data_IF_003955005449
#
_entry.id   IF_003955005449
#
_cell.length_a   1.000
_cell.length_b   1.000
_cell.length_c   1.000
_cell.angle_alpha   90.00
_cell.angle_beta   90.00
_cell.angle_gamma   90.00
#
_symmetry.space_group_name_H-M   'P 1'
#
loop_
_entity.id
_entity.type
_entity.pdbx_description
1 polymer ?
#
# COMPACT_ATOMS: atom_id res chain seq x y z
N UNK A 1 45.50 -0.76 -3.45
CA UNK A 1 44.34 -0.32 -3.38
C UNK A 1 44.13 -0.12 -5.27
N UNK A 2 42.99 -0.15 -5.43
CA UNK A 2 42.29 0.02 -6.62
C UNK A 2 41.52 1.93 -6.52
N UNK A 3 42.67 2.67 -7.40
CA UNK A 3 42.71 4.35 -7.73
C UNK A 3 41.25 4.38 -7.83
N UNK A 4 40.78 3.79 -8.58
CA UNK A 4 39.11 4.21 -9.51
C UNK A 4 38.09 3.33 -8.85
N UNK A 5 36.86 3.62 -9.54
CA UNK A 5 35.73 2.85 -9.37
C UNK A 5 35.96 2.03 -10.57
N UNK A 6 35.98 1.16 -10.90
CA UNK A 6 35.83 0.25 -12.24
C UNK A 6 34.58 -0.04 -12.99
N UNK A 7 33.64 0.95 -12.24
CA UNK A 7 32.17 0.79 -12.87
C UNK A 7 31.78 2.12 -12.84
N UNK A 8 32.72 2.66 -13.00
CA UNK A 8 32.38 4.65 -13.37
C UNK A 8 31.63 4.93 -14.67
N UNK A 9 32.16 4.36 -15.70
CA UNK A 9 30.96 4.50 -16.73
C UNK A 9 30.29 3.50 -17.07
N UNK A 10 29.44 2.47 -16.13
CA UNK A 10 28.39 1.61 -16.42
C UNK A 10 27.19 2.47 -16.17
N UNK A 11 26.78 2.83 -17.09
CA UNK A 11 25.19 3.50 -17.02
C UNK A 11 24.67 2.25 -16.39
N UNK A 12 24.03 2.14 -15.38
CA UNK A 12 22.70 1.62 -14.82
C UNK A 12 21.24 1.90 -15.78
N UNK A 13 20.65 0.74 -16.53
CA UNK A 13 19.62 1.29 -17.05
C UNK A 13 18.34 1.33 -15.74
N UNK A 14 17.38 2.03 -16.57
CA UNK A 14 16.13 2.42 -15.24
C UNK A 14 15.33 1.23 -14.77
N UNK A 15 15.47 1.36 -13.40
CA UNK A 15 15.17 0.31 -13.00
C UNK A 15 13.07 0.47 -12.89
N UNK A 16 12.45 0.73 -13.63
CA UNK A 16 11.17 1.32 -13.97
C UNK A 16 10.60 0.81 -15.06
N UNK A 17 9.69 -0.10 -15.41
CA UNK A 17 8.93 -0.12 -16.59
C UNK A 17 7.82 0.30 -16.70
N UNK A 18 7.13 0.89 -16.88
CA UNK A 18 5.64 1.05 -16.82
C UNK A 18 4.56 0.41 -17.95
N UNK A 19 5.53 -0.36 -19.19
CA UNK A 19 4.45 -0.49 -19.99
C UNK A 19 4.31 -2.20 -19.25
N UNK A 20 4.80 -2.62 -18.31
CA UNK A 20 4.80 -4.10 -17.60
C UNK A 20 3.73 -3.79 -16.30
N UNK A 21 3.33 -2.10 -16.65
CA UNK A 21 1.98 -2.79 -15.23
C UNK A 21 0.83 -2.62 -15.73
N UNK A 22 0.11 -3.69 -14.84
CA UNK A 22 -1.16 -4.28 -15.10
C UNK A 22 -2.14 -4.29 -14.13
N UNK A 23 -3.41 -3.50 -13.97
CA UNK A 23 -4.33 -3.12 -13.38
C UNK A 23 -5.32 -4.07 -13.13
N UNK A 24 -5.51 -4.89 -12.02
CA UNK A 24 -6.31 -6.39 -11.91
C UNK A 24 -7.37 -6.23 -11.45
N UNK A 25 -8.64 -5.70 -11.92
CA UNK A 25 -10.18 -5.85 -11.65
C UNK A 25 -10.18 -6.29 -10.13
N UNK A 26 -11.53 -5.94 -9.79
CA UNK A 26 -11.59 -7.03 -8.61
C UNK A 26 -13.04 -8.35 -9.41
N UNK A 27 -13.82 -8.20 -10.06
CA UNK A 27 -14.01 -8.86 -11.04
C UNK A 27 -12.95 -9.77 -11.20
N UNK A 28 -11.95 -9.61 -11.78
CA UNK A 28 -10.83 -10.19 -12.34
C UNK A 28 -10.08 -11.30 -11.24
N UNK A 29 -9.93 -10.39 -10.11
CA UNK A 29 -9.56 -10.79 -8.80
C UNK A 29 -10.58 -11.92 -8.27
N UNK A 30 -11.86 -11.96 -8.13
CA UNK A 30 -13.00 -12.94 -8.16
C UNK A 30 -12.81 -14.42 -8.97
N UNK A 31 -12.68 -14.09 -10.38
CA UNK A 31 -12.47 -15.23 -11.37
C UNK A 31 -11.31 -15.75 -10.95
N UNK A 32 -10.41 -15.36 -10.47
CA UNK A 32 -9.13 -16.39 -10.01
C UNK A 32 -9.22 -16.85 -8.86
N UNK A 33 -9.80 -16.41 -7.49
CA UNK A 33 -10.16 -17.19 -6.43
C UNK A 33 -10.91 -17.94 -6.28
N UNK A 34 -11.46 -18.09 -7.30
CA UNK A 34 -12.70 -19.21 -7.88
C UNK A 34 -12.09 -20.66 -8.40
N UNK A 35 -10.92 -20.02 -8.93
CA UNK A 35 -10.16 -20.89 -9.68
C UNK A 35 -9.33 -21.76 -8.66
N UNK A 36 -8.77 -21.29 -7.24
CA UNK A 36 -7.79 -21.44 -6.73
C UNK A 36 -8.06 -23.08 -5.81
N UNK A 37 -7.37 -23.48 -5.79
CA UNK A 37 -7.69 -25.19 -5.61
C UNK A 37 -7.56 -25.43 -4.28
N UNK A 38 -7.25 -24.67 -3.59
CA UNK A 38 -7.91 -24.78 -1.71
C UNK A 38 -7.37 -23.68 -0.83
N UNK A 39 -7.91 -23.45 -0.16
CA UNK A 39 -8.36 -22.43 0.70
C UNK A 39 -6.60 -21.37 1.11
N UNK A 40 -5.28 -22.49 1.15
CA UNK A 40 -3.95 -21.85 1.17
C UNK A 40 -4.04 -21.07 0.02
N UNK A 41 -3.95 -21.60 -1.46
CA UNK A 41 -3.94 -20.29 -2.75
C UNK A 41 -4.54 -19.29 -2.36
N UNK A 42 -5.95 -19.43 -1.68
CA UNK A 42 -6.78 -18.12 -2.05
C UNK A 42 -6.30 -17.25 -1.28
N UNK A 43 -5.51 -17.55 -0.23
CA UNK A 43 -5.17 -16.69 0.87
C UNK A 43 -3.87 -16.41 0.17
N UNK A 44 -3.29 -16.63 -0.34
CA UNK A 44 -1.98 -16.07 -1.39
C UNK A 44 -1.96 -15.45 -1.82
N UNK A 45 -3.13 -15.39 -2.82
CA UNK A 45 -4.34 -14.44 -4.11
C UNK A 45 -4.29 -13.34 -2.96
N UNK A 46 -4.99 -13.51 -2.25
CA UNK A 46 -5.65 -12.21 -1.56
C UNK A 46 -4.57 -11.32 -0.67
N UNK A 47 -3.56 -12.05 0.16
CA UNK A 47 -2.55 -11.32 0.56
C UNK A 47 -1.85 -10.40 0.03
N UNK A 48 -1.72 -10.70 -1.71
CA UNK A 48 -1.03 -9.91 -2.67
C UNK A 48 -2.22 -8.68 -3.04
N UNK A 49 -3.55 -9.24 -3.36
CA UNK A 49 -4.46 -9.00 -4.24
C UNK A 49 -5.21 -7.82 -3.64
N UNK A 50 -5.21 -8.04 -1.76
CA UNK A 50 -5.95 -7.26 -1.15
C UNK A 50 -5.36 -6.77 -0.07
N UNK A 51 -4.34 -7.18 0.87
CA UNK A 51 -3.14 -6.98 1.82
C UNK A 51 -1.93 -6.36 0.91
N UNK A 52 -1.67 -6.45 -0.11
CA UNK A 52 -0.70 -5.89 -0.78
C UNK A 52 1.08 -6.48 -0.35
N UNK A 53 0.66 -7.83 0.09
CA UNK A 53 1.64 -7.67 0.69
C UNK A 53 2.36 -8.44 -0.54
N UNK A 54 3.79 -8.62 -0.29
CA UNK A 54 5.61 -8.89 -0.99
C UNK A 54 4.99 -10.30 -1.08
N UNK A 55 5.11 -11.27 -2.05
CA UNK A 55 5.00 -12.90 -2.48
C UNK A 55 6.90 -12.75 -2.80
N UNK A 56 7.38 -14.18 -2.69
CA UNK A 56 6.74 -15.06 -1.63
C UNK A 56 7.35 -14.42 0.26
N UNK A 57 8.17 -13.98 0.14
CA UNK A 57 8.56 -13.99 1.68
C UNK A 57 7.63 -13.61 2.51
N UNK A 58 6.59 -12.82 2.37
CA UNK A 58 6.18 -11.86 3.34
C UNK A 58 4.67 -12.89 3.99
N UNK A 59 4.51 -13.38 2.90
CA UNK A 59 3.43 -14.43 2.54
C UNK A 59 3.74 -15.93 3.91
N UNK A 60 4.74 -16.73 3.29
CA UNK A 60 5.29 -17.68 4.10
C UNK A 60 5.89 -16.89 5.47
N UNK A 61 5.70 -15.81 6.23
CA UNK A 61 6.21 -15.71 7.40
C UNK A 61 5.08 -15.46 8.05
N UNK A 62 3.65 -14.81 7.30
CA UNK A 62 2.75 -14.51 8.48
C UNK A 62 2.41 -15.77 8.76
N UNK A 63 1.85 -15.67 10.43
CA UNK A 63 0.95 -16.65 11.37
C UNK A 63 -0.25 -16.29 11.49
N UNK A 64 -0.88 -16.88 12.17
CA UNK A 64 -2.45 -16.82 12.88
C UNK A 64 -2.43 -15.76 13.80
N UNK A 65 -0.70 -15.91 14.49
CA UNK A 65 -0.96 -14.57 15.90
C UNK A 65 -1.08 -13.65 15.52
N UNK A 66 -0.62 -13.41 14.01
CA UNK A 66 -0.02 -11.68 13.49
C UNK A 66 -1.49 -11.48 12.97
N UNK A 67 -2.66 -11.99 13.10
CA UNK A 67 -3.73 -11.56 12.96
C UNK A 67 -4.88 -11.34 14.16
N UNK A 68 -5.21 -9.77 14.07
CA UNK A 68 -5.79 -9.28 14.87
C UNK A 68 -7.36 -8.96 14.67
N UNK A 69 -7.79 -10.33 14.50
CA UNK A 69 -9.76 -10.32 14.28
C UNK A 69 -9.99 -9.29 14.62
N UNK A 70 -9.79 -8.88 15.87
CA UNK A 70 -10.25 -7.75 17.17
C UNK A 70 -10.03 -5.93 16.67
N UNK A 71 -9.20 -6.32 16.51
CA UNK A 71 -8.34 -4.24 16.11
C UNK A 71 -8.61 -4.73 14.97
N UNK A 72 -9.07 -5.70 13.96
CA UNK A 72 -8.80 -5.24 12.45
C UNK A 72 -7.48 -5.23 11.93
N UNK A 73 -6.75 -5.58 12.65
CA UNK A 73 -5.27 -5.51 11.85
C UNK A 73 -4.37 -6.80 11.37
N UNK A 74 -3.33 -6.76 10.46
CA UNK A 74 -2.15 -7.68 10.66
C UNK A 74 -1.11 -7.27 10.14
N UNK A 75 -0.22 -7.76 11.23
CA UNK A 75 1.08 -7.28 11.48
C UNK A 75 1.98 -8.50 10.52
N UNK A 76 2.60 -7.16 9.85
CA UNK A 76 3.24 -7.99 8.48
C UNK A 76 5.06 -7.61 9.07
N UNK A 77 6.07 -9.08 9.03
CA UNK A 77 7.20 -8.61 9.60
C UNK A 77 7.63 -8.85 8.55
N UNK A 78 8.79 -7.77 8.24
CA UNK A 78 9.87 -7.39 6.74
C UNK A 78 11.43 -8.15 7.40
N UNK A 79 11.91 -9.01 6.80
CA UNK A 79 13.38 -9.51 6.88
C UNK A 79 14.26 -8.24 6.07
N UNK A 80 13.78 -7.59 5.02
CA UNK A 80 14.78 -6.60 4.18
C UNK A 80 14.86 -5.35 4.84
N UNK A 81 14.27 -5.01 5.55
CA UNK A 81 14.32 -3.59 6.35
C UNK A 81 14.47 -4.06 8.03
N UNK A 82 14.81 -5.20 8.64
CA UNK A 82 15.13 -5.07 9.88
C UNK A 82 16.12 -4.88 10.39
N UNK A 83 17.12 -4.17 9.45
CA UNK A 83 18.56 -3.44 9.30
C UNK A 83 18.30 -2.05 9.31
N UNK A 84 17.26 -1.52 9.24
CA UNK A 84 16.26 0.03 9.58
C UNK A 84 15.72 -0.33 10.79
N UNK A 85 15.83 1.50 11.63
CA UNK A 85 15.19 1.73 12.83
C UNK A 85 13.72 1.64 12.88
N UNK A 86 13.29 0.84 13.38
CA UNK A 86 11.58 0.73 12.64
C UNK A 86 11.59 -0.40 12.09
N UNK A 87 11.83 -0.55 10.68
CA UNK A 87 11.69 -1.54 10.05
C UNK A 87 11.42 -2.84 10.10
N UNK A 88 11.14 -3.58 11.70
CA UNK A 88 11.18 -5.16 11.55
C UNK A 88 10.08 -5.45 11.59
N UNK A 89 8.86 -4.69 11.37
CA UNK A 89 7.39 -5.19 10.78
C UNK A 89 6.07 -3.59 10.51
N UNK A 90 5.69 -3.84 9.79
CA UNK A 90 4.32 -2.60 9.50
C UNK A 90 3.42 -3.55 9.90
N UNK A 91 1.77 -2.57 10.42
CA UNK A 91 0.70 -2.99 10.74
C UNK A 91 -0.44 -2.81 9.39
N UNK A 92 -0.61 -3.42 8.55
CA UNK A 92 -1.55 -3.32 7.32
C UNK A 92 -3.24 -3.46 8.18
N UNK A 93 -3.91 -2.98 7.80
CA UNK A 93 -5.24 -2.95 8.25
C UNK A 93 -5.61 -4.31 7.54
N UNK A 94 -6.33 -5.31 8.44
CA UNK A 94 -7.59 -6.49 7.44
C UNK A 94 -8.45 -5.90 7.01
N UNK A 95 -8.17 -5.79 5.58
CA UNK A 95 -9.40 -5.37 4.40
C UNK A 95 -10.51 -6.25 4.85
N UNK A 96 -12.01 -6.18 4.62
CA UNK A 96 -13.10 -6.87 4.54
C UNK A 96 -12.74 -7.83 3.41
N UNK A 97 -12.12 -7.81 2.26
CA UNK A 97 -11.67 -8.95 1.29
C UNK A 97 -11.13 -9.79 1.57
N UNK A 98 -9.95 -8.80 2.20
CA UNK A 98 -8.54 -10.28 3.13
C UNK A 98 -9.17 -10.95 4.27
N UNK A 99 -9.89 -10.47 4.96
CA UNK A 99 -10.95 -11.00 6.13
C UNK A 99 -11.46 -12.10 5.92
N UNK A 100 -12.26 -11.79 5.15
CA UNK A 100 -12.92 -12.80 4.78
C UNK A 100 -12.15 -14.19 4.33
N UNK A 101 -11.46 -14.45 3.04
CA UNK A 101 -10.57 -15.06 2.74
C UNK A 101 -9.62 -16.13 4.06
N UNK A 102 -9.24 -15.17 4.50
CA UNK A 102 -8.41 -15.86 6.02
C UNK A 102 -9.46 -16.41 7.12
N UNK A 103 -10.41 -15.87 7.12
CA UNK A 103 -11.36 -16.63 8.01
C UNK A 103 -11.57 -17.87 7.71
N UNK A 104 -12.12 -18.13 6.35
CA UNK A 104 -12.26 -19.28 5.37
C UNK A 104 -11.40 -20.84 6.10
N UNK A 105 -9.44 -19.95 5.81
CA UNK A 105 -8.66 -20.57 5.65
C UNK A 105 -8.26 -20.65 7.15
N UNK A 106 -8.55 -19.99 7.71
CA UNK A 106 -8.80 -20.87 9.85
C UNK A 106 -9.74 -21.19 10.28
N UNK A 107 -10.75 -21.25 9.48
CA UNK A 107 -12.03 -22.38 9.82
C UNK A 107 -11.39 -23.76 9.72
N UNK A 108 -10.66 -24.19 8.70
CA UNK A 108 -10.03 -25.60 7.53
C UNK A 108 -8.61 -25.68 8.05
N UNK A 109 -8.17 -24.84 8.80
CA UNK A 109 -6.58 -25.44 9.48
C UNK A 109 -6.62 -25.86 10.71
N UNK A 110 -5.71 -27.12 10.48
CA UNK A 110 -5.30 -27.71 11.56
C UNK A 110 -4.99 -27.10 12.81
N UNK A 111 -5.77 -27.62 13.56
CA UNK A 111 -5.81 -27.22 15.23
C UNK A 111 -3.99 -27.06 15.80
N UNK A 112 -4.09 -25.95 16.31
CA UNK A 112 -2.67 -25.50 16.47
C UNK A 112 -1.53 -25.24 15.75
N UNK A 113 -1.75 -25.41 14.60
CA UNK A 113 -1.04 -24.42 13.15
C UNK A 113 -0.90 -23.23 13.42
N UNK A 114 0.67 -23.33 13.05
CA UNK A 114 1.12 -21.76 13.29
C UNK A 114 0.92 -20.96 11.80
N UNK A 115 1.03 -21.31 11.14
CA UNK A 115 1.26 -20.71 9.69
C UNK A 115 0.23 -20.78 9.05
N UNK A 116 -0.24 -18.82 8.72
CA UNK A 116 -1.47 -19.01 7.71
C UNK A 116 -1.29 -20.18 5.94
N UNK A 117 -0.06 -19.68 5.59
CA UNK A 117 0.31 -20.97 4.29
C UNK A 117 1.41 -21.71 4.87
N UNK A 118 0.38 -22.87 5.34
CA UNK A 118 1.58 -24.15 5.94
C UNK A 118 2.08 -24.97 4.88
N UNK A 119 1.26 -25.53 3.52
CA UNK A 119 1.57 -26.66 2.62
C UNK A 119 2.38 -25.97 1.84
N UNK A 120 2.54 -24.59 1.49
CA UNK A 120 3.74 -24.21 -0.18
C UNK A 120 4.75 -23.35 0.19
N UNK A 121 4.96 -24.27 1.57
CA UNK A 121 6.64 -23.41 1.91
C UNK A 121 7.78 -24.07 1.46
N UNK A 122 7.81 -25.66 0.88
CA UNK A 122 9.12 -25.55 0.75
C UNK A 122 9.74 -25.28 -0.98
N UNK A 123 10.95 -25.97 -0.87
CA UNK A 123 11.93 -25.01 -1.75
C UNK A 123 11.67 -25.15 -3.07
N UNK A 124 10.57 -26.40 -3.41
CA UNK A 124 10.73 -26.61 -4.51
C UNK A 124 8.82 -26.31 -5.20
N UNK A 125 8.21 -25.38 -4.33
CA UNK A 125 6.86 -25.14 -4.40
C UNK A 125 7.09 -23.46 -5.36
N UNK A 126 7.02 -23.45 -6.30
CA UNK A 126 6.67 -22.74 -7.47
C UNK A 126 5.66 -21.52 -7.48
N UNK A 127 5.26 -20.90 -6.54
CA UNK A 127 4.14 -19.99 -6.49
C UNK A 127 3.73 -19.45 -8.21
N UNK A 128 5.04 -19.02 -8.81
CA UNK A 128 4.63 -18.31 -10.30
C UNK A 128 3.88 -19.24 -11.26
N UNK A 129 4.42 -21.00 -11.00
CA UNK A 129 4.10 -21.77 -12.48
C UNK A 129 2.52 -22.24 -11.90
N UNK A 130 2.20 -21.84 -10.64
CA UNK A 130 0.84 -22.50 -10.35
C UNK A 130 -0.30 -21.02 -10.72
N UNK A 131 0.28 -20.49 -10.06
CA UNK A 131 -0.72 -19.29 -10.12
C UNK A 131 -1.15 -19.13 -11.99
N UNK A 132 0.09 -19.21 -12.91
CA UNK A 132 -0.21 -19.27 -14.40
C UNK A 132 -0.96 -20.56 -14.68
N UNK A 133 -1.51 -21.30 -14.14
CA UNK A 133 -2.34 -22.58 -14.37
C UNK A 133 -3.88 -22.17 -12.95
N UNK A 134 -3.59 -21.48 -12.39
CA UNK A 134 -5.32 -20.92 -11.93
C UNK A 134 -5.34 -20.16 -13.01
N UNK A 135 -4.63 -18.94 -13.55
CA UNK A 135 -5.02 -18.07 -14.23
C UNK A 135 -5.87 -18.72 -15.61
N UNK A 136 -5.12 -20.09 -16.32
CA UNK A 136 -5.57 -20.60 -17.31
C UNK A 136 -7.18 -21.16 -17.28
N UNK A 137 -6.75 -21.91 -15.76
CA UNK A 137 -8.43 -22.71 -15.40
C UNK A 137 -9.02 -21.67 -15.60
N UNK A 138 -8.95 -20.23 -14.80
CA UNK A 138 -10.23 -19.33 -14.20
C UNK A 138 -10.28 -18.81 -16.23
N UNK A 139 -9.60 -18.90 -17.08
CA UNK A 139 -9.93 -18.24 -18.62
C UNK A 139 -9.51 -17.04 -18.67
N UNK A 140 -8.50 -16.61 -17.54
CA UNK A 140 -7.57 -15.22 -17.62
C UNK A 140 -6.59 -15.14 -17.93
N UNK A 141 -5.99 -14.29 -19.22
CA UNK A 141 -5.23 -14.08 -19.71
C UNK A 141 -4.12 -13.39 -18.54
N UNK A 142 -2.71 -14.31 -18.75
CA UNK A 142 -1.74 -14.52 -17.77
C UNK A 142 -0.86 -12.80 -18.12
N UNK A 143 -0.72 -11.81 -17.10
CA UNK A 143 0.03 -10.72 -16.85
C UNK A 143 1.20 -10.58 -16.70
N UNK A 144 1.85 -9.87 -17.01
CA UNK A 144 3.53 -9.08 -16.60
C UNK A 144 3.64 -9.24 -14.72
N UNK A 145 4.87 -9.58 -14.44
CA UNK A 145 5.11 -9.48 -12.91
C UNK A 145 4.17 -9.58 -12.04
N UNK A 146 3.03 -10.80 -12.33
CA UNK A 146 2.25 -11.67 -11.39
C UNK A 146 1.84 -10.79 -10.10
N UNK A 147 2.76 -11.44 -9.26
CA UNK A 147 2.25 -10.69 -7.67
C UNK A 147 2.45 -8.84 -7.35
N UNK A 148 3.31 -8.81 -8.13
CA UNK A 148 3.73 -7.38 -8.28
C UNK A 148 2.61 -6.44 -8.41
N UNK A 149 2.02 -7.27 -9.66
CA UNK A 149 0.64 -6.02 -10.33
C UNK A 149 -0.52 -6.77 -9.36
N UNK A 150 -0.37 -7.16 -8.69
CA UNK A 150 -1.67 -7.41 -7.35
C UNK A 150 -1.37 -6.43 -6.40
N UNK A 151 -0.13 -6.39 -5.97
CA UNK A 151 0.41 -4.99 -4.56
C UNK A 151 -0.23 -3.99 -5.47
N UNK A 152 0.56 -3.93 -7.18
CA UNK A 152 0.27 -2.55 -7.48
C UNK A 152 -0.80 -1.98 -7.84
N UNK A 153 -1.83 -3.06 -7.92
CA UNK A 153 -3.67 -2.60 -8.01
C UNK A 153 -4.24 -2.23 -6.93
N UNK A 154 -3.85 -2.69 -5.44
CA UNK A 154 -3.89 -2.53 -4.72
C UNK A 154 -3.59 -1.51 -4.03
N UNK A 155 -2.23 -0.97 -4.14
CA UNK A 155 -1.76 0.14 -3.74
C UNK A 155 -2.30 1.62 -4.55
N UNK A 156 -2.78 1.38 -5.79
CA UNK A 156 -3.39 2.36 -6.50
C UNK A 156 -4.82 2.55 -6.03
N UNK A 157 -5.44 1.46 -6.06
CA UNK A 157 -6.82 1.84 -4.78
C UNK A 157 -6.61 2.50 -3.78
N UNK A 158 -6.00 1.70 -2.97
CA UNK A 158 -6.00 2.38 -1.09
C UNK A 158 -5.29 3.79 -1.39
N UNK A 159 -4.42 4.21 -2.72
CA UNK A 159 -4.11 5.81 -2.64
C UNK A 159 -5.07 6.73 -3.36
N UNK A 160 -6.63 6.34 -4.10
CA UNK A 160 -7.09 7.15 -4.20
C UNK A 160 -8.53 7.88 -2.96
N UNK A 161 -8.25 6.26 -2.39
CA UNK A 161 -9.44 6.27 -1.32
C UNK A 161 -8.36 7.13 0.62
N UNK A 162 -7.25 6.89 0.16
CA UNK A 162 -6.21 7.13 1.74
C UNK A 162 -4.71 8.40 1.34
N UNK A 163 -4.43 9.05 1.85
CA UNK A 163 -3.58 9.82 1.75
C UNK A 163 -2.45 8.60 1.79
N UNK A 164 -1.39 8.97 0.65
CA UNK A 164 -0.52 8.30 0.22
C UNK A 164 0.53 8.10 1.09
N UNK A 165 1.10 9.12 2.16
CA UNK A 165 1.94 8.30 2.93
C UNK A 165 1.31 7.27 4.32
N UNK A 166 -0.28 7.33 4.50
CA UNK A 166 -0.73 6.46 5.19
C UNK A 166 -0.58 5.01 4.09
N UNK A 167 -0.85 5.22 3.09
CA UNK A 167 -0.68 3.73 2.47
C UNK A 167 0.47 2.97 2.19
N UNK A 168 1.19 4.10 1.96
CA UNK A 168 3.28 3.98 2.22
C UNK A 168 3.65 3.36 3.62
N UNK A 169 2.84 3.58 4.41
CA UNK A 169 2.80 3.06 5.99
C UNK A 169 2.93 1.85 6.04
N UNK A 170 1.60 1.29 5.42
CA UNK A 170 1.13 0.42 5.59
C UNK A 170 1.31 -0.87 4.73
N UNK A 171 1.62 -0.09 2.94
CA UNK A 171 2.05 -1.46 2.23
C UNK A 171 3.73 -1.43 2.37
N UNK A 172 4.18 -0.75 3.47
CA UNK A 172 5.93 -0.52 3.82
C UNK A 172 6.87 -0.10 2.42
N UNK A 173 6.75 0.96 1.79
CA UNK A 173 7.00 1.69 0.90
C UNK A 173 7.33 2.75 0.89
N UNK A 174 8.49 3.83 0.41
CA UNK A 174 8.21 5.42 0.46
C UNK A 174 7.17 6.14 -0.57
N UNK A 175 6.65 7.29 -0.58
CA UNK A 175 6.03 7.87 -1.94
C UNK A 175 6.36 7.77 -2.58
N UNK A 176 7.80 8.57 -2.49
CA UNK A 176 8.59 8.11 -4.39
C UNK A 176 8.70 6.91 -4.69
N UNK A 177 8.78 5.89 -4.51
CA UNK A 177 8.48 4.06 -4.56
C UNK A 177 7.15 3.89 -4.93
N UNK A 178 6.21 4.60 -4.75
CA UNK A 178 5.25 4.24 -4.80
C UNK A 178 4.30 4.88 -5.59
N UNK A 179 5.05 5.84 -6.52
CA UNK A 179 5.00 6.80 -7.30
C UNK A 179 5.59 6.49 -8.70
N UNK A 180 6.49 5.76 -8.69
CA UNK A 180 7.43 5.10 -9.70
C UNK A 180 6.92 4.04 -10.05
N UNK A 181 6.75 2.56 -8.96
CA UNK A 181 6.73 1.67 -9.36
C UNK A 181 5.01 0.37 -9.15
N UNK A 182 3.93 1.31 -8.39
CA UNK A 182 2.92 0.75 -8.16
C UNK A 182 1.81 1.82 -8.57
N UNK A 183 1.98 3.37 -8.53
CA UNK A 183 0.33 3.94 -8.91
C UNK A 183 0.27 3.94 -9.86
N UNK A 184 -0.86 3.08 -11.08
CA UNK A 184 -1.10 3.19 -12.28
C UNK A 184 -2.33 4.24 -12.38
N UNK A 185 -2.27 4.89 -13.60
CA UNK A 185 -3.11 6.00 -13.94
C UNK A 185 -4.11 4.70 -14.97
N UNK A 186 -5.87 5.23 -14.16
CA UNK A 186 -6.76 4.07 -15.42
C UNK A 186 -7.47 4.95 -16.11
N UNK A 187 -8.48 4.64 -17.09
CA UNK A 187 -9.57 5.18 -17.67
C UNK A 187 -10.31 6.03 -17.04
N UNK A 188 -10.62 5.24 -16.05
CA UNK A 188 -11.69 5.73 -14.61
C UNK A 188 -11.38 7.76 -14.01
N UNK A 189 -10.08 7.26 -14.07
CA UNK A 189 -9.18 8.79 -13.45
C UNK A 189 -9.62 9.41 -14.16
N UNK A 190 -9.96 9.76 -16.26
CA UNK A 190 -9.92 10.29 -16.64
C UNK A 190 -11.79 10.91 -16.87
N UNK A 191 -12.24 9.97 -16.96
CA UNK A 191 -13.23 10.19 -16.46
C UNK A 191 -14.41 11.12 -15.26
N UNK A 192 -13.48 10.37 -14.50
CA UNK A 192 -13.97 11.08 -12.89
C UNK A 192 -13.16 12.64 -13.05
N UNK A 193 -12.38 12.88 -13.89
CA UNK A 193 -11.32 14.08 -13.71
C UNK A 193 -12.60 15.05 -14.41
N UNK A 194 -13.47 15.15 -15.50
CA UNK A 194 -13.92 15.37 -16.48
C UNK A 194 -15.87 15.66 -16.20
N UNK A 195 -15.85 13.97 -15.56
CA UNK A 195 -17.24 14.32 -14.48
C UNK A 195 -17.79 15.45 -13.58
N UNK A 196 -18.43 16.22 -13.76
CA UNK A 196 -18.23 17.11 -12.86
C UNK A 196 -19.04 16.27 -11.03
N UNK A 197 -18.22 16.74 -10.20
CA UNK A 197 -17.46 16.03 -8.76
C UNK A 197 -19.59 16.07 -8.78
N UNK A 198 -19.71 14.27 -8.52
CA UNK A 198 -21.16 14.04 -7.68
C UNK A 198 -20.43 13.86 -6.13
N UNK A 199 -20.79 14.86 -5.13
CA UNK A 199 -20.98 15.25 -4.02
C UNK A 199 -20.98 13.93 -3.85
N UNK A 200 -19.93 13.57 -2.28
CA UNK A 200 -20.11 12.36 -1.63
C UNK A 200 -18.93 12.67 -0.95
N UNK A 201 -18.74 13.60 -0.15
CA UNK A 201 -18.06 13.72 1.68
C UNK A 201 -19.31 12.85 2.43
N UNK A 202 -19.10 11.68 2.18
CA UNK A 202 -19.76 10.78 3.33
C UNK A 202 -19.39 10.75 4.60
N UNK A 203 -20.66 12.22 5.38
CA UNK A 203 -20.48 12.51 6.79
C UNK A 203 -21.30 11.25 7.07
N UNK A 204 -21.21 10.02 7.62
CA UNK A 204 -21.98 9.74 8.96
C UNK A 204 -22.00 10.51 10.04
N UNK A 205 -22.93 11.36 10.45
CA UNK A 205 -23.18 11.89 11.49
C UNK A 205 -24.36 11.14 11.62
N UNK A 206 -24.95 10.74 13.01
CA UNK A 206 -25.86 9.76 13.60
C UNK A 206 -27.04 11.58 14.10
N UNK A 207 -28.25 11.71 12.68
CA UNK A 207 -29.07 12.57 13.40
C UNK A 207 -30.02 12.04 14.69
N UNK A 208 -29.51 12.92 16.01
CA UNK A 208 -30.61 12.64 16.98
C UNK A 208 -31.81 13.72 16.73
N UNK A 209 -33.07 12.75 16.34
CA UNK A 209 -34.30 13.97 16.62
C UNK A 209 -34.54 14.19 17.87
N UNK A 210 -35.32 15.74 18.15
CA UNK A 210 -35.37 16.22 19.06
C UNK A 210 -36.53 17.56 18.14
N UNK A 211 -37.15 17.54 18.14
CA UNK A 211 -38.53 18.48 17.99
C UNK A 211 -38.68 19.60 18.14
N UNK A 212 -39.36 19.99 17.09
CA UNK A 212 -39.80 21.43 16.96
C UNK A 212 -40.31 22.35 18.32
N UNK A 213 -39.98 23.27 18.03
CA UNK A 213 -41.06 24.93 18.42
C UNK A 213 -40.44 26.07 18.37
N UNK A 214 -41.55 26.71 17.18
CA UNK A 214 -42.40 27.79 17.34
C UNK A 214 -41.61 29.04 17.50
N UNK A 215 -41.25 29.51 16.79
CA UNK A 215 -41.28 31.02 16.04
C UNK A 215 -41.54 32.47 16.87
N UNK A 216 -40.91 33.36 17.05
CA UNK A 216 -41.05 34.56 16.75
C UNK A 216 -40.14 35.96 16.98
N UNK A 217 -39.92 36.83 15.97
CA UNK A 217 -38.57 37.52 16.58
C UNK A 217 -38.21 38.58 15.25
N UNK A 218 -38.84 39.69 14.65
CA UNK A 218 -38.66 40.33 13.29
C UNK A 218 -37.49 41.17 13.35
N UNK A 219 -36.75 41.66 12.16
CA UNK A 219 -36.00 42.33 11.35
C UNK A 219 -35.14 43.30 12.30
N UNK A 220 -34.26 43.15 12.19
CA UNK A 220 -33.18 44.79 12.10
C UNK A 220 -31.99 44.74 11.32
N UNK A 221 -31.74 45.51 9.91
CA UNK A 221 -31.44 46.02 9.49
C UNK A 221 -29.60 45.96 8.81
N UNK A 222 -29.92 45.82 7.36
CA UNK A 222 -28.34 46.24 6.66
C UNK A 222 -27.27 46.60 7.12
N UNK A 223 -26.10 46.28 7.00
CA UNK A 223 -25.09 46.83 7.17
C UNK A 223 -23.46 46.70 6.92
N UNK A 224 -23.16 46.88 5.40
CA UNK A 224 -21.90 47.12 4.68
C UNK A 224 -21.22 46.20 4.07
N UNK A 225 -21.00 45.59 3.07
CA UNK A 225 -19.44 44.73 2.69
C UNK A 225 -18.56 45.70 2.95
N UNK A 226 -17.61 45.04 3.63
CA UNK A 226 -16.03 45.34 4.46
C UNK A 226 -15.20 44.29 2.97
N UNK A 227 -14.21 45.48 2.18
CA UNK A 227 -13.52 44.27 1.02
C UNK A 227 -12.20 44.14 1.93
N UNK A 228 -11.66 43.06 1.20
CA UNK A 228 -10.65 41.92 1.40
C UNK A 228 -9.48 42.78 1.82
N UNK A 229 -8.65 42.34 2.84
CA UNK A 229 -7.34 42.74 3.34
C UNK A 229 -6.47 41.40 1.91
N UNK A 230 -5.36 42.10 1.43
CA UNK A 230 -4.80 41.99 0.79
C UNK A 230 -3.41 41.04 1.94
N UNK A 231 -3.54 39.89 1.36
CA UNK A 231 -2.25 39.08 2.13
C UNK A 231 -1.55 39.18 1.56
N UNK A 232 -0.21 40.02 2.30
CA UNK A 232 0.88 40.14 2.58
C UNK A 232 2.13 38.79 1.82
N UNK A 233 2.82 38.70 0.62
CA UNK A 233 3.97 37.79 0.67
C UNK A 233 4.95 38.28 1.53
N UNK A 234 5.77 37.64 2.38
CA UNK A 234 6.84 38.26 3.19
C UNK A 234 7.40 36.54 2.62
N UNK A 235 8.45 36.82 1.96
CA UNK A 235 9.22 35.84 1.07
C UNK A 235 10.66 36.45 1.94
N UNK A 236 11.03 35.47 2.79
CA UNK A 236 12.34 36.05 3.09
C UNK A 236 13.69 35.42 2.66
N UNK A 237 14.18 35.74 1.94
CA UNK A 237 15.58 35.06 1.25
C UNK A 237 16.15 33.87 1.84
N UNK A 238 15.77 32.55 1.56
CA UNK A 238 17.10 31.07 2.13
C UNK A 238 18.33 31.37 2.37
N UNK A 239 18.43 32.04 3.59
CA UNK A 239 19.71 31.58 4.24
C UNK A 239 20.44 30.16 4.04
N UNK A 240 21.56 30.58 3.31
CA UNK A 240 22.62 29.04 2.66
C UNK A 240 23.26 28.61 4.17
N UNK A 241 22.79 27.75 4.33
CA UNK A 241 23.37 26.92 5.66
C UNK A 241 25.04 26.77 5.16
N UNK A 242 26.04 27.00 6.02
CA UNK A 242 27.41 27.19 5.34
C UNK A 242 27.58 25.40 5.59
N UNK A 243 28.35 24.65 4.66
CA UNK A 243 28.58 23.18 4.45
C UNK A 243 30.12 23.40 5.15
N UNK A 244 29.65 23.19 6.59
CA UNK A 244 31.32 22.47 7.60
C UNK A 244 31.88 21.87 6.50
N UNK A 245 33.61 22.30 6.82
CA UNK A 245 34.68 21.85 5.63
C UNK A 245 34.96 20.51 6.30
N UNK A 246 34.82 18.82 5.88
CA UNK A 246 35.06 18.27 5.96
C UNK A 246 36.76 17.53 6.02
N UNK A 247 37.23 17.55 7.16
CA UNK A 247 38.55 17.29 7.26
C UNK A 247 38.71 15.17 6.77
N UNK A 248 39.69 15.26 6.20
CA UNK A 248 40.24 14.07 5.63
C UNK A 248 40.10 12.96 6.29
N UNK A 249 40.07 12.33 7.43
CA UNK A 249 40.05 11.86 8.38
C UNK A 249 38.58 11.34 8.93
N UNK A 250 38.33 9.96 8.65
CA UNK A 250 36.83 9.41 8.35
C UNK A 250 36.60 9.39 10.28
N UNK A 251 34.99 9.08 10.37
CA UNK A 251 34.82 8.68 11.65
C UNK A 251 35.00 7.18 11.98
N UNK A 252 36.31 6.71 12.34
CA UNK A 252 36.91 5.93 13.25
C UNK A 252 37.17 6.08 14.58
N UNK A 253 36.52 5.33 15.59
CA UNK A 253 37.22 5.26 16.64
C UNK A 253 38.65 4.87 16.82
N UNK A 254 40.37 5.50 17.21
CA UNK A 254 41.49 5.06 17.05
C UNK A 254 41.62 4.31 18.47
N UNK A 255 41.47 3.30 18.70
CA UNK A 255 42.32 2.45 19.97
C UNK A 255 43.46 2.85 20.01
N UNK A 256 44.48 3.48 20.75
CA UNK A 256 45.36 3.97 21.68
C UNK A 256 46.21 2.25 21.81
N UNK A 257 47.80 2.40 22.01
CA UNK A 257 48.60 1.07 21.95
C UNK A 257 48.97 -0.03 22.62
#
# INVERSE_FOLDING_TARGET
>A
MLGENPFAEIRTGSQTNRSRMHFITREVAAKVLDACPDAEWRVIFALSRYGGLRCPSEHLALRWRDVDWAAGRLTVWSSKTEAHEGGAFRVVPLFPELRAVLMEAFEVAESGGEHVVARYRQRNCNLRTQLLRILSRAGVPAWPRLFHNLRSSRQTELTEEFPAHVVSAWLGNSVVVAQAHYLQVRDRHFDAAVGEKAASNVAHNPAQSGAELARSGSQATCGAVAQGAPVQRDTAPCETVPFGKVTPMGFEPMFSP
#
